data_IF_540250965567
#
_entry.id   IF_540250965567
#
_cell.length_a   1.000
_cell.length_b   1.000
_cell.length_c   1.000
_cell.angle_alpha   90.00
_cell.angle_beta   90.00
_cell.angle_gamma   90.00
#
_symmetry.space_group_name_H-M   'P 1'
#
loop_
_entity.id
_entity.type
_entity.pdbx_description
1 polymer ?
#
# COMPACT_ATOMS: atom_id res chain seq x y z
N UNK A 1 -10.19 -0.43 -18.77
CA UNK A 1 -11.58 -0.20 -18.70
C UNK A 1 -12.24 1.02 -18.14
N UNK A 2 -13.20 1.19 -18.25
CA UNK A 2 -14.02 2.99 -17.87
C UNK A 2 -13.56 3.14 -16.77
N UNK A 3 -12.88 2.83 -15.22
CA UNK A 3 -12.87 2.69 -14.05
C UNK A 3 -11.41 2.93 -14.04
N UNK A 4 -10.27 2.53 -14.80
CA UNK A 4 -9.05 2.64 -14.88
C UNK A 4 -8.94 4.43 -15.33
N UNK A 5 -9.36 4.95 -16.59
CA UNK A 5 -9.43 5.87 -17.29
C UNK A 5 -9.52 6.86 -16.41
N UNK A 6 -10.90 6.62 -15.67
CA UNK A 6 -11.49 7.96 -14.82
C UNK A 6 -10.55 8.14 -12.99
N UNK A 7 -9.93 7.15 -13.14
CA UNK A 7 -9.09 6.56 -11.68
C UNK A 7 -7.46 7.63 -11.91
N UNK A 8 -6.93 7.35 -13.80
CA UNK A 8 -6.08 8.30 -13.95
C UNK A 8 -6.11 9.62 -14.10
N UNK A 9 -7.45 9.91 -14.29
CA UNK A 9 -8.10 11.41 -14.77
C UNK A 9 -7.89 11.80 -13.39
N UNK A 10 -8.41 11.57 -12.18
CA UNK A 10 -8.51 11.85 -10.85
C UNK A 10 -7.12 12.27 -10.60
N UNK A 11 -6.08 10.97 -10.41
CA UNK A 11 -5.05 11.14 -9.51
C UNK A 11 -4.15 12.04 -10.83
N UNK A 12 -4.15 12.55 -11.83
CA UNK A 12 -3.43 13.61 -12.90
C UNK A 12 -3.86 14.66 -12.48
N UNK A 13 -5.56 14.97 -11.64
CA UNK A 13 -5.46 16.36 -12.02
C UNK A 13 -6.06 16.68 -10.47
N UNK A 14 -5.51 15.96 -9.37
CA UNK A 14 -5.93 16.27 -8.37
C UNK A 14 -5.77 17.63 -7.73
N UNK A 15 -6.07 18.83 -7.48
CA UNK A 15 -5.88 20.16 -7.02
C UNK A 15 -6.18 20.04 -5.46
N UNK A 16 -5.23 21.00 -4.62
CA UNK A 16 -5.78 21.52 -3.36
C UNK A 16 -5.74 23.41 -3.19
N UNK A 17 -6.70 23.61 -2.40
CA UNK A 17 -6.09 25.45 -2.32
C UNK A 17 -5.35 25.51 -0.78
N UNK A 18 -4.02 26.57 -0.74
CA UNK A 18 -3.34 26.47 0.23
C UNK A 18 -2.47 28.42 -0.24
N UNK A 19 -2.92 29.23 0.70
CA UNK A 19 -2.17 30.36 0.48
C UNK A 19 -2.51 31.49 -0.53
N UNK A 20 -4.01 31.39 -1.29
CA UNK A 20 -4.10 32.07 -2.12
C UNK A 20 -3.95 31.21 -3.40
N UNK A 21 -3.25 30.17 -3.79
CA UNK A 21 -2.75 29.31 -4.67
C UNK A 21 -3.28 27.97 -4.82
N UNK A 22 -3.14 27.55 -5.77
CA UNK A 22 -3.63 26.62 -6.28
C UNK A 22 -2.74 25.23 -6.31
N UNK A 23 -2.77 24.25 -6.04
CA UNK A 23 -1.64 23.67 -6.33
C UNK A 23 -1.77 21.92 -6.15
N UNK A 24 -1.05 21.16 -7.67
CA UNK A 24 -1.26 19.88 -7.59
C UNK A 24 -0.77 18.59 -6.58
N UNK A 25 -1.30 17.42 -6.28
CA UNK A 25 -0.47 16.53 -5.85
C UNK A 25 0.24 15.73 -6.68
N UNK A 26 1.40 15.85 -6.51
CA UNK A 26 2.36 15.28 -6.85
C UNK A 26 2.63 13.64 -6.43
N UNK A 27 2.63 13.40 -5.42
CA UNK A 27 2.44 12.21 -4.76
C UNK A 27 1.45 11.91 -3.93
N UNK A 28 0.38 10.35 -4.19
CA UNK A 28 -0.56 10.22 -3.52
C UNK A 28 -1.70 11.28 -3.87
N UNK A 29 -2.21 11.58 -2.73
CA UNK A 29 -3.93 12.10 -2.82
C UNK A 29 -4.09 12.49 -1.18
N UNK A 30 -5.16 13.51 -1.17
CA UNK A 30 -5.92 14.00 -0.59
C UNK A 30 -6.57 12.65 1.15
N UNK A 31 -5.67 12.80 2.01
CA UNK A 31 -5.98 11.61 3.44
C UNK A 31 -7.50 11.68 3.46
N UNK A 32 -8.28 12.58 3.33
CA UNK A 32 -9.62 12.81 3.50
C UNK A 32 -10.80 12.24 2.26
N UNK A 33 -9.99 11.76 0.98
CA UNK A 33 -10.90 10.96 -0.02
C UNK A 33 -10.82 9.35 -0.22
N UNK A 34 -12.05 9.24 0.36
CA UNK A 34 -12.23 7.77 0.11
C UNK A 34 -11.50 6.65 -0.77
N UNK A 35 -12.05 7.29 -2.19
CA UNK A 35 -10.87 7.15 -3.40
C UNK A 35 -9.37 6.80 -3.51
N UNK A 36 -8.66 8.09 -2.48
CA UNK A 36 -7.61 7.41 -2.17
C UNK A 36 -7.48 6.72 -1.21
N UNK A 37 -7.92 6.57 -0.47
CA UNK A 37 -7.84 5.53 0.34
C UNK A 37 -8.16 4.08 0.38
N UNK A 38 -9.31 4.04 -0.84
CA UNK A 38 -9.40 2.88 -1.56
C UNK A 38 -8.28 1.87 -2.46
N UNK A 39 -7.51 3.41 -3.10
CA UNK A 39 -6.45 2.80 -3.97
C UNK A 39 -5.20 2.62 -3.18
N UNK A 40 -4.67 3.63 -2.01
CA UNK A 40 -4.22 2.78 -0.96
C UNK A 40 -4.13 1.65 -0.69
N UNK A 41 -5.06 1.04 -0.14
CA UNK A 41 -5.19 0.05 0.33
C UNK A 41 -5.31 -1.21 -0.87
N UNK A 42 -5.17 -0.93 -1.99
CA UNK A 42 -5.40 -1.65 -3.13
C UNK A 42 -3.81 -1.82 -3.88
N UNK A 43 -3.12 -0.82 -3.57
CA UNK A 43 -1.69 -0.64 -3.70
C UNK A 43 -0.59 -1.63 -2.38
N UNK A 44 -1.08 -1.38 -1.15
CA UNK A 44 -0.46 -1.74 -0.31
C UNK A 44 -0.93 -3.56 -0.19
N UNK A 45 -2.14 -3.78 -0.88
CA UNK A 45 -2.85 -5.00 -0.71
C UNK A 45 -1.77 -5.73 -1.82
N UNK A 46 -1.43 -5.87 -2.66
CA UNK A 46 -0.58 -5.55 -4.03
C UNK A 46 0.98 -6.01 -3.39
N UNK A 47 1.53 -5.01 -2.80
CA UNK A 47 2.66 -5.00 -1.90
C UNK A 47 2.74 -6.62 -1.20
N UNK A 48 1.95 -6.17 -0.05
CA UNK A 48 1.56 -7.91 1.09
C UNK A 48 0.89 -8.99 0.18
N UNK A 49 0.87 -8.74 -0.97
CA UNK A 49 0.57 -10.16 -1.49
C UNK A 49 1.82 -10.69 -1.43
N UNK A 50 3.20 -9.90 -1.94
CA UNK A 50 4.35 -10.50 -2.10
C UNK A 50 4.70 -11.40 -0.39
N UNK A 51 4.43 -10.43 0.62
CA UNK A 51 4.70 -11.15 2.04
C UNK A 51 4.21 -12.47 2.12
N UNK A 52 2.47 -12.03 2.08
CA UNK A 52 1.24 -13.43 1.94
C UNK A 52 2.04 -14.59 1.29
N UNK A 53 2.06 -14.29 -0.26
CA UNK A 53 2.55 -15.49 -0.67
C UNK A 53 4.19 -16.28 -0.37
N UNK A 54 4.71 -15.22 -0.13
CA UNK A 54 6.38 -15.94 0.20
C UNK A 54 6.42 -16.65 1.81
N UNK A 55 5.45 -15.67 2.89
CA UNK A 55 5.41 -16.20 4.08
C UNK A 55 4.15 -16.80 4.54
N UNK A 56 3.15 -16.46 4.29
CA UNK A 56 1.71 -17.10 4.45
C UNK A 56 1.32 -18.20 4.05
N UNK A 57 1.22 -19.28 4.14
CA UNK A 57 0.63 -20.24 5.28
C UNK A 57 1.35 -21.51 5.87
N UNK A 58 2.82 -21.60 6.04
CA UNK A 58 2.83 -22.92 5.74
C UNK A 58 2.97 -23.89 7.70
N UNK A 59 2.81 -22.57 8.95
CA UNK A 59 3.53 -22.92 9.63
C UNK A 59 2.07 -22.32 10.76
N UNK A 60 0.85 -21.99 10.95
CA UNK A 60 -0.04 -21.15 11.27
C UNK A 60 0.34 -19.91 12.21
N UNK A 61 0.56 -19.00 10.80
CA UNK A 61 1.19 -17.47 11.89
C UNK A 61 0.06 -16.81 11.30
N UNK A 62 -0.10 -15.87 11.93
CA UNK A 62 -1.62 -14.64 11.98
C UNK A 62 -0.59 -13.44 11.58
N UNK A 63 -1.46 -12.86 10.15
CA UNK A 63 -1.27 -11.96 9.63
C UNK A 63 -2.15 -10.69 9.67
N UNK A 64 -2.70 -9.79 9.83
CA UNK A 64 -3.47 -8.76 9.98
C UNK A 64 -3.00 -6.97 9.94
N UNK A 65 -3.79 -6.42 9.18
CA UNK A 65 -3.98 -5.24 8.63
C UNK A 65 -4.73 -4.03 8.95
N UNK A 66 -4.25 -3.13 9.45
CA UNK A 66 -5.29 -1.91 10.03
C UNK A 66 -4.79 -0.51 8.86
N UNK A 67 -4.89 -0.22 8.19
CA UNK A 67 -4.35 0.52 7.50
C UNK A 67 -3.47 0.54 6.84
N UNK A 68 -2.44 2.02 7.85
CA UNK A 68 -0.84 1.54 7.31
C UNK A 68 0.04 0.54 8.44
N UNK A 69 -0.78 -0.02 9.31
CA UNK A 69 0.15 -0.75 9.99
C UNK A 69 -0.36 -2.21 10.17
N UNK A 70 1.04 -3.32 9.61
CA UNK A 70 0.83 -4.00 9.76
C UNK A 70 1.44 -4.80 10.63
N UNK A 71 0.27 -6.37 11.17
CA UNK A 71 1.08 -7.09 12.27
C UNK A 71 0.91 -8.85 12.03
N UNK A 72 1.91 -9.31 11.97
CA UNK A 72 2.07 -10.57 12.09
C UNK A 72 2.73 -11.35 13.12
N UNK A 73 2.64 -12.69 13.35
CA UNK A 73 3.62 -13.73 14.30
C UNK A 73 4.40 -14.56 13.76
N UNK A 74 5.69 -14.45 13.64
CA UNK A 74 6.59 -15.41 12.97
C UNK A 74 7.09 -16.40 13.59
N UNK A 75 6.94 -17.89 13.41
CA UNK A 75 7.56 -18.98 13.80
C UNK A 75 8.62 -19.49 13.01
N UNK A 76 9.69 -18.91 12.61
CA UNK A 76 10.66 -18.73 11.96
C UNK A 76 12.00 -18.41 12.20
N UNK A 77 12.95 -18.71 11.35
CA UNK A 77 14.34 -17.91 12.09
C UNK A 77 14.29 -16.32 11.84
N UNK A 78 15.00 -15.50 12.30
CA UNK A 78 15.25 -14.04 12.35
C UNK A 78 16.07 -13.77 11.22
N UNK A 79 16.68 -14.99 10.32
CA UNK A 79 17.37 -14.41 9.37
C UNK A 79 16.64 -14.63 8.19
N UNK A 80 15.70 -15.50 7.85
CA UNK A 80 14.66 -15.86 7.10
C UNK A 80 13.80 -14.18 7.23
N UNK A 81 13.41 -14.28 8.46
CA UNK A 81 11.95 -12.78 8.59
C UNK A 81 13.16 -11.75 7.35
N UNK A 82 14.71 -11.44 7.90
CA UNK A 82 15.30 -10.24 7.10
C UNK A 82 15.29 -10.24 5.70
N UNK A 83 15.37 -11.62 5.52
CA UNK A 83 15.66 -12.15 4.29
C UNK A 83 14.52 -11.51 3.18
N UNK A 84 13.00 -12.25 3.51
CA UNK A 84 11.90 -11.80 3.17
C UNK A 84 11.62 -9.61 3.40
N UNK A 85 11.66 -9.24 4.77
CA UNK A 85 11.78 -7.74 4.84
C UNK A 85 12.57 -6.98 3.72
N UNK A 86 13.57 -7.82 3.78
CA UNK A 86 14.77 -7.11 2.51
C UNK A 86 13.73 -6.95 0.62
N UNK A 87 13.77 -8.66 0.79
CA UNK A 87 12.83 -8.51 -0.76
C UNK A 87 11.69 -7.28 -0.99
N UNK A 88 11.16 -7.26 -0.22
CA UNK A 88 9.62 -6.37 -0.10
C UNK A 88 10.19 -5.19 -0.27
N UNK A 89 11.16 -4.44 0.16
CA UNK A 89 12.06 -3.14 0.28
C UNK A 89 12.70 -3.13 -0.76
N UNK A 90 12.84 -4.01 -1.73
CA UNK A 90 13.94 -3.90 -3.25
C UNK A 90 13.37 -3.99 -4.77
N UNK A 91 11.59 -4.69 -4.70
CA UNK A 91 11.14 -4.09 -5.85
C UNK A 91 10.64 -2.98 -6.14
N UNK A 92 10.40 -2.25 -5.15
CA UNK A 92 9.83 -0.55 -5.45
C UNK A 92 11.04 0.74 -5.44
#
# INVERSE_FOLDING_TARGET
>A
TKIVRLTSLFLHNNRFYYDGKIYRFIKGGPSNSGLIETLSDIYVNRMEKFLIDQSSMKQNEFYGRYHNQIFFTWNQSLDELQQILKSMTSEY
#
